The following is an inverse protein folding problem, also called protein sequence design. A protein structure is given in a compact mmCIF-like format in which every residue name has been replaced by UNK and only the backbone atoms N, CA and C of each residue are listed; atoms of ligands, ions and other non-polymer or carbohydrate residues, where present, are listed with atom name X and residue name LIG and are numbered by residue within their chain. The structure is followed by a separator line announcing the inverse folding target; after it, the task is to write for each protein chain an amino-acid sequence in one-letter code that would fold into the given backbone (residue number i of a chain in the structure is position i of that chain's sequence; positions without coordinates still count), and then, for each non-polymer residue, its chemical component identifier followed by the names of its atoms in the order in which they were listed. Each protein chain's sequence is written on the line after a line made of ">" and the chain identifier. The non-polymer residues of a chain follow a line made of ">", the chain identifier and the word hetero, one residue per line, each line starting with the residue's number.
data_IF_860608915097
#
_entry.id   IF_860608915097
#
_cell.length_a   1.000
_cell.length_b   1.000
_cell.length_c   1.000
_cell.angle_alpha   90.00
_cell.angle_beta   90.00
_cell.angle_gamma   90.00
#
_symmetry.space_group_name_H-M   'P 1'
#
loop_
_entity.id
_entity.type
_entity.pdbx_description
1 polymer ?
#
# COMPACT_ATOMS: atom_id res chain seq x y z
N UNK A 1 -1.26 -8.56 -2.22
CA UNK A 1 -1.51 -8.15 -0.49
C UNK A 1 0.07 -8.15 0.26
N UNK A 2 0.88 -8.06 -0.66
CA UNK A 2 2.11 -7.43 -0.24
C UNK A 2 2.67 -6.40 -0.09
N UNK A 3 2.01 -5.61 -1.13
CA UNK A 3 2.13 -4.39 -0.93
C UNK A 3 1.34 -3.25 0.18
N UNK A 4 0.26 -3.64 0.80
CA UNK A 4 -0.35 -3.09 1.69
C UNK A 4 0.15 -3.57 3.24
N UNK A 5 1.21 -4.51 2.98
CA UNK A 5 1.68 -5.07 4.75
C UNK A 5 2.35 -2.94 5.38
N UNK A 6 3.19 -2.77 4.91
CA UNK A 6 3.89 -1.34 5.13
C UNK A 6 2.70 -0.06 5.92
N UNK A 7 2.11 0.17 5.13
CA UNK A 7 1.00 1.06 5.91
C UNK A 7 -0.09 0.83 6.66
N UNK A 8 -0.63 -0.68 6.34
CA UNK A 8 -1.18 -0.73 7.61
C UNK A 8 -0.17 -0.90 8.85
N UNK A 9 0.94 -1.53 8.77
CA UNK A 9 1.69 -1.18 10.12
C UNK A 9 2.21 -0.16 10.38
N UNK A 10 2.37 0.86 9.96
CA UNK A 10 2.41 2.18 10.14
C UNK A 10 1.10 2.77 10.89
N UNK A 11 0.03 3.05 9.87
CA UNK A 11 -0.99 3.22 10.80
C UNK A 11 -1.42 2.57 11.90
N UNK A 12 -1.24 1.71 11.87
CA UNK A 12 -1.18 0.83 13.31
C UNK A 12 -0.23 1.49 14.79
N UNK A 13 0.66 1.10 14.22
CA UNK A 13 1.79 1.95 14.82
C UNK A 13 2.05 3.28 15.35
N UNK A 14 1.17 4.54 14.95
CA UNK A 14 0.14 5.87 15.01
C UNK A 14 -0.63 5.82 15.88
N UNK A 15 -1.84 5.05 15.15
CA UNK A 15 -3.05 5.11 16.16
C UNK A 15 -2.92 4.01 18.09
N UNK A 16 -1.91 3.80 18.12
CA UNK A 16 -2.01 2.91 19.23
C UNK A 16 -0.96 3.82 19.99
N UNK A 17 -0.06 4.51 19.18
CA UNK A 17 0.73 6.10 19.84
C UNK A 17 -0.08 6.73 20.08
N UNK A 18 -1.17 6.94 19.29
CA UNK A 18 -1.76 8.36 19.63
C UNK A 18 -2.96 7.86 20.45
N UNK A 19 -3.66 7.02 20.78
CA UNK A 19 -4.30 6.26 21.73
C UNK A 19 -3.42 6.28 23.16
N UNK A 20 -2.50 5.96 23.07
CA UNK A 20 -1.91 6.12 24.31
C UNK A 20 -1.21 7.37 24.49
N UNK A 21 -1.25 8.32 24.06
CA UNK A 21 -1.07 9.86 24.06
C UNK A 21 -2.71 10.34 24.90
N UNK A 22 -3.77 9.88 24.55
CA UNK A 22 -5.47 10.57 25.09
C UNK A 22 -4.95 10.34 26.64
N UNK A 23 -4.60 8.89 27.05
CA UNK A 23 -4.93 8.63 28.55
C UNK A 23 -3.96 9.85 29.12
N UNK A 24 -2.92 10.49 28.67
CA UNK A 24 -2.18 11.16 28.86
C UNK A 24 -2.06 12.38 29.19
N UNK A 25 -2.64 13.09 28.26
CA UNK A 25 -3.12 14.59 27.56
C UNK A 25 -4.70 15.16 27.44
N UNK A 26 -5.68 14.00 27.32
CA UNK A 26 -7.08 14.27 27.43
C UNK A 26 -7.73 15.15 26.38
N UNK A 27 -6.97 16.08 25.26
CA UNK A 27 -7.69 16.66 24.45
C UNK A 27 -8.15 15.69 23.24
N UNK A 28 -8.93 15.34 23.35
CA UNK A 28 -10.09 14.87 22.42
C UNK A 28 -10.00 14.89 21.09
N UNK A 29 -10.25 16.30 20.79
CA UNK A 29 -9.72 16.73 19.26
C UNK A 29 -8.68 16.69 19.09
N UNK A 30 -7.54 16.52 19.66
CA UNK A 30 -6.47 16.46 19.02
C UNK A 30 -5.84 15.30 18.13
N UNK A 31 -6.74 14.13 19.89
CA UNK A 31 -6.40 12.46 19.52
C UNK A 31 -7.10 12.32 18.45
N UNK A 32 -8.23 12.94 18.23
CA UNK A 32 -9.31 12.45 16.76
C UNK A 32 -7.93 12.49 15.20
N UNK A 33 -7.73 14.02 15.22
CA UNK A 33 -6.59 14.07 14.51
C UNK A 33 -5.42 13.49 13.70
N UNK A 34 -5.08 12.96 15.15
CA UNK A 34 -4.20 12.45 15.24
C UNK A 34 -4.29 10.41 14.89
N UNK A 35 -5.73 10.04 14.99
CA UNK A 35 -5.96 8.89 14.03
C UNK A 35 -6.49 8.62 12.98
N UNK A 36 -7.79 9.93 12.75
CA UNK A 36 -8.10 9.79 11.37
C UNK A 36 -7.26 9.99 10.42
N UNK A 37 -5.76 11.05 10.46
CA UNK A 37 -4.47 11.11 9.61
C UNK A 37 -4.37 9.89 9.01
N UNK A 38 -3.57 9.13 9.71
CA UNK A 38 -2.68 7.67 9.54
C UNK A 38 -3.51 6.89 8.97
N UNK A 39 -5.14 6.94 9.40
CA UNK A 39 -6.17 5.82 8.93
C UNK A 39 -5.77 5.96 7.48
N UNK A 40 -6.44 7.28 7.15
CA UNK A 40 -7.10 7.73 5.90
C UNK A 40 -5.62 7.80 4.71
N UNK A 41 -4.02 7.97 5.28
CA UNK A 41 -3.62 7.72 3.94
C UNK A 41 -2.75 6.72 4.12
N UNK A 42 -2.64 5.53 5.28
CA UNK A 42 -3.14 4.11 5.09
C UNK A 42 -3.81 3.31 4.00
N UNK A 43 -4.87 3.87 4.15
CA UNK A 43 -6.16 3.77 2.82
C UNK A 43 -5.73 4.33 1.31
N UNK A 44 -5.23 5.45 1.60
CA UNK A 44 -4.88 6.08 0.31
C UNK A 44 -3.89 5.67 -0.51
N UNK A 45 -2.93 5.28 0.19
CA UNK A 45 -1.63 4.24 -0.37
C UNK A 45 -1.65 3.24 -0.30
N UNK A 46 -2.46 1.94 0.26
CA UNK A 46 -3.22 1.03 0.06
C UNK A 46 -4.07 0.72 -1.38
N UNK A 47 -4.92 1.63 -1.19
CA UNK A 47 -5.63 2.15 -2.71
C UNK A 47 -5.00 2.64 -3.83
N UNK A 48 -3.80 3.21 -4.09
CA UNK A 48 -2.80 3.39 -4.85
C UNK A 48 -1.66 2.26 -5.32
N UNK A 49 -1.44 1.48 -4.08
CA UNK A 49 -0.39 0.65 -3.84
C UNK A 49 -1.09 -0.95 -4.87
N UNK A 50 -2.28 -0.98 -4.96
CA UNK A 50 -3.35 -2.10 -5.61
C UNK A 50 -3.29 -1.78 -7.26
N UNK A 51 -2.93 -0.41 -7.41
CA UNK A 51 -3.26 0.09 -8.64
C UNK A 51 -2.32 0.60 -9.46
N UNK A 52 -1.06 0.33 -9.20
CA UNK A 52 0.27 0.38 -9.80
C UNK A 52 0.92 -0.54 -10.02
N UNK A 53 0.79 -1.05 -11.28
CA UNK A 53 1.58 -2.28 -11.75
C UNK A 53 2.95 -2.20 -11.85
N UNK A 54 3.81 -0.99 -11.88
CA UNK A 54 4.98 -0.32 -12.31
C UNK A 54 6.30 -1.27 -11.26
N UNK A 55 7.16 -1.80 -11.77
CA UNK A 55 8.12 -2.90 -10.75
C UNK A 55 9.33 -1.51 -10.74
N UNK A 56 9.41 0.10 -10.75
CA UNK A 56 10.50 0.75 -10.88
C UNK A 56 11.12 1.20 -9.51
N UNK A 57 10.64 0.92 -8.06
CA UNK A 57 10.46 1.18 -7.21
C UNK A 57 10.08 -0.12 -5.84
N UNK A 58 10.66 -1.00 -6.61
CA UNK A 58 10.73 -1.93 -5.71
C UNK A 58 11.82 -2.20 -4.37
N UNK A 59 12.98 -1.68 -4.30
CA UNK A 59 13.81 -1.44 -3.39
C UNK A 59 13.44 -0.42 -2.26
N UNK A 60 12.63 0.68 -2.81
CA UNK A 60 11.91 2.04 -2.07
C UNK A 60 11.05 1.15 -0.98
N UNK A 61 9.81 0.34 -1.72
CA UNK A 61 9.06 -0.21 -1.14
C UNK A 61 9.45 -1.07 0.04
N UNK A 62 10.63 -2.24 -0.39
CA UNK A 62 11.12 -2.87 0.53
C UNK A 62 11.77 -2.19 1.78
N UNK A 63 12.61 -1.23 1.81
CA UNK A 63 13.17 -0.37 2.59
C UNK A 63 12.10 0.05 3.51
N UNK A 64 10.55 1.12 3.08
CA UNK A 64 10.02 1.52 3.95
C UNK A 64 8.83 0.39 4.49
N UNK A 65 8.82 -0.91 3.85
CA UNK A 65 8.68 -1.51 4.56
C UNK A 65 9.56 -2.52 6.27
N UNK A 66 10.41 -2.39 5.71
CA UNK A 66 11.98 -2.68 6.72
C UNK A 66 11.26 -1.95 8.05
N UNK A 67 11.43 -0.47 7.58
CA UNK A 67 11.34 0.79 8.39
C UNK A 67 9.97 0.43 8.98
N UNK A 68 8.78 0.25 8.64
CA UNK A 68 7.46 -0.05 8.87
C UNK A 68 7.77 -0.99 9.74
N UNK A 69 8.04 -2.42 9.83
CA UNK A 69 8.31 -3.32 10.83
C UNK A 69 9.12 -2.64 11.91
N UNK A 70 10.05 -2.02 12.00
CA UNK A 70 11.38 -1.60 12.64
C UNK A 70 10.28 -0.49 13.68
N UNK A 71 9.02 0.49 13.31
CA UNK A 71 8.23 1.38 13.96
C UNK A 71 7.15 0.37 14.39
N UNK A 72 6.51 -0.38 14.24
CA UNK A 72 5.39 -1.33 15.02
C UNK A 72 6.18 -2.13 15.99
N UNK A 73 7.38 -2.68 15.60
CA UNK A 73 8.11 -3.39 16.91
C UNK A 73 8.35 -2.69 17.64
N UNK A 74 8.94 -1.38 17.60
CA UNK A 74 9.24 -0.24 18.64
C UNK A 74 8.40 -0.05 19.48
N UNK A 75 7.18 0.26 19.08
CA UNK A 75 5.94 0.89 19.35
C UNK A 75 4.90 -0.40 20.72
N UNK A 76 5.49 -1.72 20.01
CA UNK A 76 4.71 -3.14 20.52
C UNK A 76 5.60 -3.04 21.68
N UNK A 77 7.16 -2.62 21.45
CA UNK A 77 8.38 -2.70 22.59
C UNK A 77 7.88 -2.08 24.18
N UNK A 78 7.69 -1.18 23.32
CA UNK A 78 7.04 0.51 24.11
C UNK A 78 5.89 0.23 25.18
N UNK A 79 4.97 -0.27 24.21
CA UNK A 79 3.53 -0.67 25.01
C UNK A 79 3.97 -1.87 26.25
N UNK A 80 4.38 -2.79 25.64
CA UNK A 80 4.62 -4.47 26.25
C UNK A 80 6.02 -4.15 27.39
N UNK A 81 6.17 -3.45 27.73
CA UNK A 81 7.47 -3.01 28.68
C UNK A 81 7.41 -1.95 29.05
N UNK A 82 6.28 -1.01 28.92
CA UNK A 82 6.04 0.35 29.37
C UNK A 82 7.26 1.52 29.54
N UNK A 83 7.76 1.38 28.63
CA UNK A 83 8.95 2.01 28.29
C UNK A 83 8.55 3.55 27.70
N UNK A 84 8.60 4.57 28.63
CA UNK A 84 7.73 6.06 28.65
C UNK A 84 8.41 6.40 26.99
N UNK A 85 10.17 6.20 26.89
CA UNK A 85 10.75 6.47 25.85
C UNK A 85 9.92 6.07 24.24
N UNK A 86 9.37 4.94 24.56
CA UNK A 86 8.81 4.55 23.53
C UNK A 86 7.43 3.97 23.22
N UNK A 87 6.70 4.07 24.24
CA UNK A 87 5.53 4.72 24.93
C UNK A 87 4.76 5.46 25.73
N UNK A 88 3.48 6.46 25.69
CA UNK A 88 3.25 7.13 24.47
C UNK A 88 4.24 8.31 24.05
N UNK A 89 4.99 7.87 22.82
CA UNK A 89 5.87 8.57 22.38
C UNK A 89 6.21 9.70 21.05
N UNK A 90 5.54 11.29 21.12
CA UNK A 90 5.46 11.80 20.02
C UNK A 90 5.91 11.26 19.07
N UNK A 91 7.21 11.31 18.88
CA UNK A 91 8.40 10.93 17.93
C UNK A 91 8.31 9.74 17.60
N UNK A 92 8.05 8.97 17.65
CA UNK A 92 7.76 7.47 17.20
C UNK A 92 6.01 7.73 16.56
N UNK A 93 5.34 8.38 16.92
CA UNK A 93 4.12 8.92 16.29
C UNK A 93 4.50 9.44 15.32
N UNK A 94 4.80 10.71 15.33
CA UNK A 94 5.71 11.39 14.06
C UNK A 94 6.46 10.32 12.99
N UNK A 95 7.45 9.87 13.31
CA UNK A 95 7.93 9.09 12.82
C UNK A 95 7.11 7.95 11.69
N UNK A 96 6.12 7.44 12.21
CA UNK A 96 5.47 6.44 11.78
C UNK A 96 4.44 7.21 10.68
N UNK A 97 4.23 8.54 10.96
CA UNK A 97 2.90 8.95 10.35
C UNK A 97 4.23 10.04 9.22
N UNK A 98 5.14 10.00 9.52
CA UNK A 98 5.98 10.59 8.21
C UNK A 98 6.18 9.69 6.99
N UNK A 99 6.55 8.43 7.60
CA UNK A 99 7.17 7.21 6.51
C UNK A 99 5.57 7.34 6.00
N UNK A 100 4.33 7.02 6.66
CA UNK A 100 3.09 6.78 6.07
C UNK A 100 3.19 7.72 4.81
N UNK A 101 3.08 9.11 5.03
CA UNK A 101 3.23 10.00 3.84
C UNK A 101 3.87 10.06 3.05
N UNK A 102 5.19 9.45 2.97
CA UNK A 102 6.48 9.40 1.82
C UNK A 102 5.72 8.08 0.77
N UNK A 103 4.99 6.81 1.83
CA UNK A 103 4.58 6.09 1.39
C UNK A 103 3.38 6.09 0.12
N UNK A 104 2.51 6.78 0.92
CA UNK A 104 1.58 7.26 0.29
C UNK A 104 1.93 8.35 -1.05
N UNK A 105 2.86 9.10 -0.39
CA UNK A 105 3.43 10.22 -2.33
C UNK A 105 3.77 9.04 -3.18
N UNK A 106 4.65 7.95 -2.54
CA UNK A 106 5.40 6.75 -3.76
C UNK A 106 4.23 6.17 -4.18
N UNK A 107 3.21 5.45 -3.89
CA UNK A 107 1.76 5.15 -3.81
C UNK A 107 1.17 5.98 -4.99
N UNK A 108 0.97 6.95 -5.07
CA UNK A 108 0.33 7.99 -5.76
C UNK A 108 1.43 8.18 -7.32
N UNK A 109 2.65 8.55 -6.65
CA UNK A 109 3.67 8.99 -8.09
C UNK A 109 3.71 7.93 -8.85
N UNK A 110 3.74 6.07 -8.50
CA UNK A 110 4.17 5.13 -8.88
C UNK A 110 2.60 4.36 -9.60
N UNK A 111 1.38 5.23 -9.77
CA UNK A 111 0.48 4.95 -10.00
C UNK A 111 0.10 5.38 -11.26
N UNK A 112 0.06 4.65 -12.51
CA UNK A 112 -0.27 5.14 -14.01
C UNK A 112 -0.84 6.76 -14.12
N UNK A 113 -0.91 7.53 -14.91
CA UNK A 113 -1.87 8.62 -15.35
C UNK A 113 -3.25 8.12 -16.02
N UNK A 114 -4.38 9.01 -15.15
CA UNK A 114 -5.95 8.71 -15.38
C UNK A 114 -5.56 8.23 -17.46
N UNK A 115 -5.16 9.04 -17.85
CA UNK A 115 -4.90 8.99 -19.67
C UNK A 115 -3.79 7.41 -19.88
N UNK A 116 -3.40 7.35 -19.38
CA UNK A 116 -2.35 5.62 -19.72
C UNK A 116 -3.11 4.45 -19.37
N UNK A 117 -4.23 4.60 -18.64
CA UNK A 117 -5.19 3.78 -17.67
C UNK A 117 -6.33 3.69 -19.15
N UNK A 118 -7.50 4.39 -19.37
CA UNK A 118 -7.38 4.84 -20.65
C UNK A 118 -7.03 4.13 -21.70
N UNK A 119 -5.45 4.31 -22.42
CA UNK A 119 -4.92 3.74 -23.31
C UNK A 119 -4.61 2.35 -22.73
N UNK A 120 -4.42 1.84 -22.00
CA UNK A 120 -4.33 0.48 -21.81
C UNK A 120 -5.48 -0.18 -22.02
N UNK A 121 -6.46 -0.10 -21.23
CA UNK A 121 -7.92 -0.20 -21.59
C UNK A 121 -8.55 -0.16 -23.20
N UNK A 122 -8.20 0.33 -23.93
CA UNK A 122 -8.68 0.54 -25.35
C UNK A 122 -7.22 -0.56 -25.91
N UNK A 123 -6.04 -0.90 -25.45
CA UNK A 123 -5.42 -1.97 -26.19
C UNK A 123 -5.95 -3.22 -25.74
N UNK A 124 -6.29 -3.25 -24.62
CA UNK A 124 -7.06 -4.46 -24.37
C UNK A 124 -8.14 -4.89 -24.74
N UNK A 125 -9.42 -3.76 -25.17
CA UNK A 125 -9.76 -4.38 -25.94
C UNK A 125 -9.85 -4.46 -27.60
N UNK A 126 -9.02 -3.93 -28.06
CA UNK A 126 -8.35 -4.38 -29.01
C UNK A 126 -7.86 -5.73 -29.35
N UNK A 127 -6.86 -6.26 -28.27
CA UNK A 127 -6.90 -7.29 -27.91
C UNK A 127 -7.57 -8.40 -28.32
N UNK A 128 -8.78 -8.22 -27.15
CA UNK A 128 -9.65 -9.15 -26.71
C UNK A 128 -10.45 -8.92 -28.18
N UNK A 129 -10.47 -8.43 -28.85
CA UNK A 129 -11.71 -8.35 -30.57
C UNK A 129 -10.77 -9.00 -31.52
N UNK A 130 -9.03 -8.81 -31.39
CA UNK A 130 -8.55 -9.42 -32.22
C UNK A 130 -7.95 -10.94 -31.84
N UNK A 131 -8.70 -11.40 -30.79
CA UNK A 131 -8.25 -12.99 -30.00
C UNK A 131 -9.73 -13.43 -30.34
N UNK A 132 -10.92 -12.55 -30.33
CA UNK A 132 -12.19 -12.83 -30.59
C UNK A 132 -12.65 -13.22 -32.51
N UNK A 133 -12.07 -12.44 -32.89
CA UNK A 133 -12.18 -12.18 -34.77
C UNK A 133 -10.66 -13.23 -35.05
N UNK A 134 -9.70 -14.01 -34.49
CA UNK A 134 -9.11 -15.29 -34.92
C UNK A 134 -9.35 -16.18 -35.02
N UNK A 135 -9.89 -16.61 -36.83
CA UNK A 135 -10.36 -18.04 -36.60
C UNK A 135 -10.21 -19.18 -36.04
N UNK A 136 -10.99 -19.93 -35.51
CA UNK A 136 -10.86 -20.97 -34.74
C UNK A 136 -9.50 -21.95 -36.33
N UNK A 137 -8.20 -22.15 -35.26
CA UNK A 137 -7.46 -22.93 -36.62
C UNK A 137 -8.01 -24.22 -36.64
N UNK A 138 -8.49 -24.62 -37.84
CA UNK A 138 -9.55 -25.91 -37.92
C UNK A 138 -7.88 -27.18 -38.02
N UNK A 139 -8.42 -27.63 -36.68
CA UNK A 139 -7.38 -28.91 -36.19
C UNK A 139 -6.98 -29.36 -37.41
N UNK A 140 -5.70 -30.13 -38.16
CA UNK A 140 -5.25 -30.82 -38.63
C UNK A 140 -5.78 -32.13 -38.58
N UNK A 141 -6.74 -32.78 -38.90
CA UNK A 141 -7.27 -33.69 -38.68
C UNK A 141 -7.69 -34.69 -39.79
N UNK A 142 -7.33 -34.35 -40.77
CA UNK A 142 -7.60 -35.29 -41.95
C UNK A 142 -6.31 -35.49 -43.43
N UNK A 143 -5.29 -35.21 -43.05
CA UNK A 143 -3.88 -35.73 -43.82
C UNK A 143 -3.33 -37.14 -43.38
N UNK A 144 -3.85 -38.79 -43.39
CA UNK A 144 -3.12 -39.60 -43.68
C UNK A 144 -4.65 -40.86 -43.99
N UNK A 145 -4.97 -40.31 -45.41
CA UNK A 145 -5.80 -41.79 -45.99
C UNK A 145 -5.49 -41.67 -47.70
N UNK A 146 -4.78 -42.30 -48.16
CA UNK A 146 -3.94 -42.56 -49.67
C UNK A 146 -2.39 -42.32 -49.36
N UNK A 147 -1.57 -43.33 -49.92
CA UNK A 147 -1.70 -44.59 -51.15
C UNK A 147 -1.45 -45.98 -50.69
#
# INVERSE_FOLDING_TARGET
>A
MKSAIAPVLLAAAAVVQALGRFVYHQDAIVVTGELFFPIFLAGLSIFYGLRSRGGAFSTVKLGLGLLAVVVALLTAWGWGMAMFWFYPSIWLYYAAFLLLVAQAVIAVVSSPSGKELRAQRALDRDREAQAEAAPEEPGDGWRTTRR
#
